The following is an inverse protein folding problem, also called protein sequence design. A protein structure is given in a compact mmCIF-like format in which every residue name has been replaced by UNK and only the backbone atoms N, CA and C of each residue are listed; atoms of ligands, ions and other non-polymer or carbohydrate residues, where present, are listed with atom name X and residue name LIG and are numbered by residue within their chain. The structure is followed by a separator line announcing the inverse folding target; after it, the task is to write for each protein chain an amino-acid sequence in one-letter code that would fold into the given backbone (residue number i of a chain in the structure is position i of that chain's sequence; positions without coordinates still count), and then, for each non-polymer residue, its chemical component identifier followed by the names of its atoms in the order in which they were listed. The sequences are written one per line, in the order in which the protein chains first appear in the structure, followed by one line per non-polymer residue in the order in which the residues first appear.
data_IF_857555999357
#
_entry.id   IF_857555999357
#
_cell.length_a   1.000
_cell.length_b   1.000
_cell.length_c   1.000
_cell.angle_alpha   90.00
_cell.angle_beta   90.00
_cell.angle_gamma   90.00
#
_symmetry.space_group_name_H-M   'P 1'
#
loop_
_entity.id
_entity.type
_entity.pdbx_description
1 polymer ?
#
# COMPACT_ATOMS: atom_id res chain seq x y z
N UNK A 1 -23.98 -62.73 -14.96
CA UNK A 1 -23.71 -61.42 -16.06
C UNK A 1 -23.11 -60.07 -15.16
N UNK A 2 -21.99 -60.72 -14.84
CA UNK A 2 -21.33 -59.17 -13.42
C UNK A 2 -21.60 -57.84 -13.64
N UNK A 3 -21.76 -56.92 -12.30
CA UNK A 3 -21.80 -55.53 -12.90
C UNK A 3 -20.59 -55.42 -12.39
N UNK A 4 -19.46 -54.93 -13.16
CA UNK A 4 -18.61 -54.22 -12.91
C UNK A 4 -18.34 -52.43 -12.94
N UNK A 5 -19.25 -52.06 -11.98
CA UNK A 5 -19.09 -50.40 -11.31
C UNK A 5 -17.95 -50.35 -11.27
N UNK A 6 -17.15 -49.83 -11.99
CA UNK A 6 -15.79 -48.93 -11.46
C UNK A 6 -15.54 -48.16 -10.38
N UNK A 7 -14.45 -48.71 -10.24
CA UNK A 7 -13.99 -47.95 -8.49
C UNK A 7 -13.42 -46.32 -8.52
N UNK A 8 -13.16 -46.16 -10.01
CA UNK A 8 -12.87 -44.88 -10.77
C UNK A 8 -13.96 -43.47 -10.85
N UNK A 9 -14.90 -44.16 -10.59
CA UNK A 9 -16.14 -43.17 -10.26
C UNK A 9 -16.59 -42.48 -9.26
N UNK A 10 -16.58 -43.19 -8.03
CA UNK A 10 -16.02 -42.63 -6.38
C UNK A 10 -15.45 -41.93 -5.81
N UNK A 11 -14.09 -42.11 -6.55
CA UNK A 11 -13.13 -41.09 -6.29
C UNK A 11 -13.11 -39.27 -6.56
N UNK A 12 -13.80 -39.53 -7.70
CA UNK A 12 -14.11 -38.15 -8.50
C UNK A 12 -15.19 -37.06 -8.16
N UNK A 13 -16.46 -37.78 -7.83
CA UNK A 13 -17.56 -37.21 -6.86
C UNK A 13 -16.79 -36.65 -5.45
N UNK A 14 -15.81 -37.13 -4.86
CA UNK A 14 -15.81 -36.47 -3.67
C UNK A 14 -14.58 -35.39 -3.53
N UNK A 15 -13.84 -35.44 -5.27
CA UNK A 15 -13.21 -33.88 -5.07
C UNK A 15 -13.87 -32.79 -5.58
N UNK A 16 -14.73 -32.57 -6.55
CA UNK A 16 -15.97 -31.62 -6.43
C UNK A 16 -16.53 -31.20 -5.73
N UNK A 17 -16.97 -31.85 -4.11
CA UNK A 17 -17.68 -31.27 -3.39
C UNK A 17 -16.92 -30.42 -2.22
N UNK A 18 -15.52 -30.52 -2.15
CA UNK A 18 -14.60 -29.55 -1.06
C UNK A 18 -13.99 -28.55 -2.38
N UNK A 19 -14.13 -28.50 -3.28
CA UNK A 19 -13.83 -26.99 -4.21
C UNK A 19 -14.65 -25.86 -3.60
N UNK A 20 -16.00 -25.95 -3.53
CA UNK A 20 -16.97 -24.60 -3.62
C UNK A 20 -17.12 -23.91 -2.01
N UNK A 21 -15.86 -23.99 -1.43
CA UNK A 21 -15.59 -23.08 -0.12
C UNK A 21 -14.35 -22.02 -0.36
N UNK A 22 -13.90 -22.06 -1.42
CA UNK A 22 -13.20 -20.93 -1.98
C UNK A 22 -13.60 -19.65 -2.89
N UNK A 23 -15.04 -19.83 -2.93
CA UNK A 23 -15.99 -18.79 -3.98
C UNK A 23 -17.21 -18.35 -3.54
N UNK A 24 -16.82 -17.90 -1.96
CA UNK A 24 -17.70 -16.04 -1.64
C UNK A 24 -17.77 -16.41 -0.04
N UNK A 25 -17.25 -15.64 0.08
CA UNK A 25 -17.34 -14.54 1.46
C UNK A 25 -16.86 -12.91 1.28
N UNK A 26 -17.99 -12.55 0.93
CA UNK A 26 -18.32 -10.43 1.22
C UNK A 26 -18.63 -10.75 2.64
N UNK A 27 -17.61 -9.69 3.06
CA UNK A 27 -17.71 -8.67 4.39
C UNK A 27 -16.56 -7.66 4.36
N UNK A 28 -17.11 -6.81 3.45
CA UNK A 28 -16.66 -5.25 4.50
C UNK A 28 -16.94 -5.10 5.57
N UNK A 29 -15.70 -5.48 6.59
CA UNK A 29 -15.93 -4.31 7.55
C UNK A 29 -14.80 -3.88 8.22
N UNK A 30 -14.08 -3.05 8.28
CA UNK A 30 -12.54 -2.23 8.85
C UNK A 30 -12.93 -2.46 10.57
N UNK A 31 -12.47 -3.54 11.35
CA UNK A 31 -11.58 -4.18 12.37
C UNK A 31 -11.35 -5.41 12.67
N UNK A 32 -10.38 -5.85 12.49
CA UNK A 32 -9.17 -7.07 12.29
C UNK A 32 -8.22 -6.49 13.13
N UNK A 33 -8.67 -6.80 14.69
CA UNK A 33 -7.16 -6.54 15.46
C UNK A 33 -6.47 -7.63 14.97
N UNK A 34 -5.27 -7.55 15.14
CA UNK A 34 -3.97 -8.31 14.56
C UNK A 34 -4.21 -9.79 15.00
N UNK A 35 -4.82 -9.86 16.04
CA UNK A 35 -4.97 -10.98 16.80
C UNK A 35 -6.26 -12.00 16.32
N UNK A 36 -7.39 -11.61 15.95
CA UNK A 36 -7.76 -12.85 15.21
C UNK A 36 -8.01 -13.54 14.50
N UNK A 37 -7.21 -12.99 13.24
CA UNK A 37 -6.50 -13.75 12.21
C UNK A 37 -5.63 -14.85 12.93
N UNK A 38 -5.40 -14.97 14.03
CA UNK A 38 -4.39 -16.26 14.95
C UNK A 38 -5.31 -17.45 15.08
N UNK A 39 -6.82 -17.48 15.35
CA UNK A 39 -7.63 -18.37 15.80
C UNK A 39 -8.55 -18.96 14.41
N UNK A 40 -8.45 -18.61 13.41
CA UNK A 40 -8.61 -19.69 12.23
C UNK A 40 -7.80 -20.70 11.81
N UNK A 41 -6.69 -20.69 12.76
CA UNK A 41 -5.67 -21.74 12.77
C UNK A 41 -5.61 -23.25 12.92
N UNK A 42 -6.54 -23.42 12.98
CA UNK A 42 -7.20 -25.69 13.25
C UNK A 42 -6.67 -25.86 11.36
N UNK A 43 -6.49 -25.72 10.53
CA UNK A 43 -6.60 -26.20 8.95
C UNK A 43 -5.24 -26.56 8.70
N UNK A 44 -4.26 -25.54 9.09
CA UNK A 44 -3.48 -24.89 8.30
C UNK A 44 -2.01 -25.60 9.50
N UNK A 45 -2.47 -26.21 10.65
CA UNK A 45 -1.27 -27.35 11.44
C UNK A 45 -0.67 -28.04 10.59
N UNK A 46 -1.23 -28.64 9.77
CA UNK A 46 -0.39 -29.72 9.24
C UNK A 46 1.12 -29.17 7.85
N UNK A 47 1.02 -28.39 7.43
CA UNK A 47 2.08 -27.30 6.89
C UNK A 47 2.60 -26.52 7.08
N UNK A 48 2.51 -25.97 8.67
CA UNK A 48 3.26 -24.96 9.63
C UNK A 48 4.90 -24.93 9.57
N UNK A 49 5.64 -25.95 9.56
CA UNK A 49 6.75 -26.43 9.68
C UNK A 49 7.73 -25.42 8.39
N UNK A 50 7.31 -25.29 7.34
CA UNK A 50 7.93 -25.48 5.90
C UNK A 50 7.25 -23.60 5.44
N UNK A 51 5.94 -23.14 6.16
CA UNK A 51 5.68 -21.79 6.30
C UNK A 51 6.32 -20.48 7.18
N UNK A 52 7.26 -20.84 7.35
CA UNK A 52 7.95 -19.71 8.26
C UNK A 52 8.01 -18.74 7.02
N UNK A 53 7.21 -17.36 7.98
CA UNK A 53 6.91 -16.49 7.10
C UNK A 53 8.58 -15.43 6.99
N UNK A 54 8.92 -15.64 5.64
CA UNK A 54 9.90 -15.29 5.20
C UNK A 54 9.78 -13.91 5.40
N UNK A 55 11.12 -13.12 5.99
CA UNK A 55 10.82 -11.73 6.34
C UNK A 55 10.76 -10.98 5.16
N UNK A 56 10.05 -10.24 4.56
CA UNK A 56 10.06 -9.41 3.42
C UNK A 56 11.38 -9.18 3.32
N UNK A 57 12.22 -9.57 2.59
CA UNK A 57 13.56 -9.01 2.15
C UNK A 57 13.58 -7.67 1.60
N UNK A 58 12.73 -6.37 1.69
CA UNK A 58 12.49 -5.32 1.65
C UNK A 58 14.12 -4.20 1.88
N UNK A 59 15.27 -5.07 1.37
CA UNK A 59 16.32 -4.40 1.22
C UNK A 59 16.22 -2.55 0.74
N UNK A 60 17.04 -1.84 1.03
CA UNK A 60 17.22 -0.41 0.34
C UNK A 60 17.78 -0.71 -1.56
N UNK A 61 17.29 -0.43 -2.13
CA UNK A 61 17.50 -0.49 -3.85
C UNK A 61 18.72 0.23 -4.28
N UNK A 62 18.81 1.49 -3.66
CA UNK A 62 20.06 2.49 -3.70
C UNK A 62 19.38 3.03 -5.13
N UNK A 63 18.24 2.89 -5.28
CA UNK A 63 17.49 3.78 -6.85
C UNK A 63 17.05 5.27 -6.57
N UNK A 64 17.00 5.53 -5.37
CA UNK A 64 16.95 6.61 -4.95
C UNK A 64 15.54 7.25 -5.46
N UNK A 65 14.55 5.99 -5.71
CA UNK A 65 13.17 6.43 -5.51
C UNK A 65 12.28 6.57 -4.63
N UNK A 66 11.49 7.40 -4.58
CA UNK A 66 10.70 7.84 -3.15
C UNK A 66 9.14 8.18 -3.34
N UNK A 67 8.20 7.67 -2.82
CA UNK A 67 6.93 8.07 -3.11
C UNK A 67 6.70 9.39 -2.95
N UNK A 68 6.25 10.45 -4.00
CA UNK A 68 5.74 11.36 -4.16
C UNK A 68 3.87 11.45 -4.52
N UNK A 69 3.81 12.07 -3.38
CA UNK A 69 2.43 12.28 -2.78
C UNK A 69 1.45 13.55 -2.91
N UNK A 70 0.60 14.10 -4.05
CA UNK A 70 -0.20 14.85 -4.02
C UNK A 70 -1.72 14.65 -3.68
N UNK A 71 -1.90 15.41 -2.56
CA UNK A 71 -3.35 15.40 -2.04
C UNK A 71 -3.85 16.84 -2.59
N UNK A 72 -4.93 16.00 -3.24
CA UNK A 72 -5.78 16.97 -4.31
C UNK A 72 -6.92 17.13 -3.41
N UNK A 73 -7.09 18.47 -2.02
CA UNK A 73 -8.69 18.29 -1.82
C UNK A 73 -9.11 19.53 -2.96
N UNK A 74 -10.29 19.27 -3.98
CA UNK A 74 -10.23 19.98 -4.85
C UNK A 74 -11.76 20.45 -4.98
N UNK A 75 -12.30 20.21 -3.91
CA UNK A 75 -13.99 20.81 -3.44
C UNK A 75 -14.13 21.74 -4.09
N UNK A 76 -14.87 22.00 -5.26
CA UNK A 76 -16.15 23.73 -5.64
C UNK A 76 -14.65 23.86 -6.40
N UNK A 77 -13.46 23.27 -6.98
CA UNK A 77 -12.49 23.94 -8.29
C UNK A 77 -13.07 23.41 -9.09
N UNK A 78 -13.10 24.69 -9.81
CA UNK A 78 -13.63 24.53 -11.50
C UNK A 78 -12.09 24.52 -12.83
N UNK A 79 -11.54 23.53 -12.33
CA UNK A 79 -10.41 23.45 -13.15
C UNK A 79 -11.03 23.84 -14.87
N UNK A 80 -12.05 24.09 -15.17
CA UNK A 80 -11.94 23.30 -16.71
C UNK A 80 -12.44 22.24 -17.41
N UNK A 81 -12.58 21.26 -16.24
CA UNK A 81 -13.03 19.82 -16.89
C UNK A 81 -13.49 18.92 -15.64
N UNK A 82 -13.56 17.86 -15.83
CA UNK A 82 -14.00 17.28 -15.09
C UNK A 82 -13.24 16.11 -13.96
N UNK A 83 -13.09 16.02 -13.13
CA UNK A 83 -11.85 15.31 -11.84
C UNK A 83 -11.73 13.73 -12.55
N UNK A 84 -11.19 13.70 -14.21
CA UNK A 84 -10.83 12.07 -14.39
C UNK A 84 -9.65 11.37 -14.42
N UNK A 85 -8.24 12.09 -13.49
CA UNK A 85 -7.92 11.26 -13.41
C UNK A 85 -7.71 9.79 -12.57
N UNK A 86 -8.81 10.21 -11.53
CA UNK A 86 -9.44 8.91 -10.97
C UNK A 86 -9.91 7.53 -12.00
N UNK A 87 -9.68 6.40 -12.51
CA UNK A 87 -10.47 5.67 -13.09
C UNK A 87 -11.72 4.74 -12.37
N UNK A 88 -11.59 4.71 -11.06
CA UNK A 88 -12.42 4.01 -10.30
C UNK A 88 -13.52 4.45 -9.94
N UNK A 89 -14.54 3.80 -9.53
CA UNK A 89 -15.95 4.07 -9.56
C UNK A 89 -16.19 5.43 -8.74
N UNK A 90 -17.70 6.07 -9.07
CA UNK A 90 -17.81 7.25 -8.30
C UNK A 90 -17.95 7.13 -6.61
N UNK A 91 -17.60 7.79 -5.99
CA UNK A 91 -18.24 7.84 -4.18
C UNK A 91 -19.14 8.37 -4.37
N UNK A 92 -19.87 9.25 -5.57
CA UNK A 92 -21.43 9.98 -5.40
C UNK A 92 -21.39 10.62 -4.24
N UNK A 93 -20.37 11.74 -3.72
CA UNK A 93 -19.56 12.37 -2.67
C UNK A 93 -18.96 12.99 -2.89
N UNK A 94 -18.69 13.91 -1.67
CA UNK A 94 -17.19 14.94 -1.90
C UNK A 94 -16.10 14.29 -2.36
N UNK A 95 -15.78 12.91 -1.72
CA UNK A 95 -14.57 12.16 -2.42
C UNK A 95 -14.38 12.22 -4.13
N UNK A 96 -15.71 12.28 -5.05
CA UNK A 96 -15.61 12.78 -6.04
C UNK A 96 -15.11 13.98 -6.64
N UNK A 97 -14.62 14.58 -5.56
CA UNK A 97 -13.51 16.15 -6.08
C UNK A 97 -12.65 16.08 -5.15
N UNK A 98 -11.97 14.78 -4.54
CA UNK A 98 -10.84 14.62 -4.25
C UNK A 98 -10.11 13.67 -4.48
N UNK A 99 -8.54 13.51 -4.34
CA UNK A 99 -7.73 12.33 -5.06
C UNK A 99 -6.73 12.77 -4.23
N UNK A 100 -5.90 11.35 -4.17
CA UNK A 100 -4.31 11.21 -3.47
C UNK A 100 -3.77 10.53 -4.63
N UNK A 101 -2.66 11.10 -5.30
CA UNK A 101 -1.87 10.81 -6.68
C UNK A 101 -0.51 10.76 -5.99
N UNK A 102 -0.09 8.93 -6.05
CA UNK A 102 1.33 8.48 -5.33
C UNK A 102 1.85 8.00 -6.57
N UNK A 103 2.90 8.28 -6.73
CA UNK A 103 4.20 8.19 -7.73
C UNK A 103 5.33 7.85 -7.25
N UNK A 104 5.72 6.53 -7.73
CA UNK A 104 7.18 6.41 -7.16
C UNK A 104 8.16 6.74 -8.38
N UNK A 105 8.82 8.04 -7.94
CA UNK A 105 9.63 8.68 -8.39
C UNK A 105 11.01 8.88 -8.35
N UNK A 106 12.22 8.94 -8.98
CA UNK A 106 13.58 9.01 -8.32
C UNK A 106 13.49 10.66 -7.94
N UNK A 107 13.97 10.64 -7.13
CA UNK A 107 14.41 12.05 -6.63
C UNK A 107 15.88 12.50 -6.61
N UNK A 108 15.90 13.82 -7.32
CA UNK A 108 17.16 14.27 -7.79
C UNK A 108 17.02 15.88 -7.20
N UNK A 109 18.29 16.35 -7.10
CA UNK A 109 18.56 17.66 -6.90
C UNK A 109 20.01 18.05 -7.49
N UNK A 110 19.50 19.32 -8.00
CA UNK A 110 20.79 19.82 -9.27
C UNK A 110 21.81 20.46 -8.39
N UNK A 111 22.99 20.58 -8.99
CA UNK A 111 24.49 20.86 -8.15
C UNK A 111 24.23 22.95 -7.87
N UNK A 112 23.37 23.16 -8.87
CA UNK A 112 23.11 24.44 -8.91
C UNK A 112 21.83 24.75 -7.52
N UNK A 113 21.30 23.92 -7.62
CA UNK A 113 20.10 24.09 -6.46
C UNK A 113 20.82 23.96 -5.09
N UNK A 114 21.71 22.95 -5.35
CA UNK A 114 22.35 22.73 -3.39
C UNK A 114 23.87 24.09 -3.14
N UNK A 115 23.82 24.62 -5.12
CA UNK A 115 24.94 25.75 -4.31
C UNK A 115 23.92 27.19 -4.10
N UNK A 116 22.89 27.22 -4.08
CA UNK A 116 21.88 28.38 -3.50
C UNK A 116 21.34 27.62 -2.00
N UNK A 117 21.03 26.59 -2.08
CA UNK A 117 20.89 25.99 -0.39
C UNK A 117 22.30 26.38 0.64
N UNK A 118 23.56 26.00 -0.37
CA UNK A 118 24.60 26.15 0.17
C UNK A 118 24.78 27.76 0.88
N UNK A 119 24.37 28.72 0.11
CA UNK A 119 24.29 30.57 0.29
C UNK A 119 23.40 30.73 0.75
N UNK A 120 22.17 29.77 1.12
CA UNK A 120 21.31 30.65 2.59
C UNK A 120 22.06 29.96 3.75
N UNK A 121 22.04 27.84 3.81
CA UNK A 121 22.43 28.22 5.12
C UNK A 121 23.85 28.42 5.70
N UNK A 122 24.99 28.62 5.11
CA UNK A 122 26.23 29.17 5.64
C UNK A 122 26.55 29.90 6.70
N UNK A 123 25.58 30.95 6.47
CA UNK A 123 25.56 32.33 7.62
C UNK A 123 25.06 31.78 8.76
N UNK A 124 24.67 30.74 9.13
CA UNK A 124 23.74 30.38 10.61
C UNK A 124 23.21 31.28 11.44
N UNK A 125 23.29 32.98 10.67
CA UNK A 125 22.27 33.91 11.74
C UNK A 125 20.61 33.63 11.42
N UNK A 126 20.35 33.18 10.50
CA UNK A 126 19.18 32.78 9.96
C UNK A 126 18.37 31.33 10.39
N UNK A 127 17.13 31.43 10.85
CA UNK A 127 16.16 30.26 10.60
C UNK A 127 14.76 30.63 10.18
N UNK A 128 13.96 29.46 9.60
CA UNK A 128 12.68 29.65 9.44
C UNK A 128 11.86 30.36 10.96
N UNK A 129 10.68 30.25 11.21
CA UNK A 129 9.93 31.27 12.33
C UNK A 129 9.68 29.69 12.87
N UNK A 130 9.48 28.68 13.07
CA UNK A 130 9.10 27.41 13.51
C UNK A 130 10.30 26.99 14.41
N UNK A 131 10.36 26.37 15.52
CA UNK A 131 11.36 25.84 16.16
C UNK A 131 12.63 26.80 17.02
N UNK A 132 13.56 26.15 17.75
CA UNK A 132 14.12 26.88 18.68
C UNK A 132 15.72 27.12 17.88
N UNK A 133 16.28 28.35 17.87
CA UNK A 133 17.35 28.48 16.89
C UNK A 133 18.55 27.73 18.03
N UNK A 134 19.26 26.98 17.25
CA UNK A 134 20.44 26.06 17.57
C UNK A 134 21.76 26.24 16.86
N UNK A 135 21.60 27.02 16.20
CA UNK A 135 23.07 27.47 15.82
C UNK A 135 23.81 27.87 16.65
N UNK A 136 25.46 27.83 15.69
CA UNK A 136 26.69 28.29 16.95
C UNK A 136 26.71 29.59 17.06
N UNK A 137 27.01 29.60 18.53
CA UNK A 137 26.63 31.41 19.65
C UNK A 137 28.07 31.89 18.89
N UNK A 138 27.98 32.92 18.64
CA UNK A 138 29.37 33.71 17.93
C UNK A 138 29.60 33.63 16.28
N UNK A 139 29.76 34.26 15.63
CA UNK A 139 30.36 34.57 14.00
C UNK A 139 30.71 36.06 14.40
#
# INVERSE_FOLDING_TARGET
PGSHISMASKVLAFSAIVATASAYAPSMSMDLGRRQVVQTGAAAAAVAPFLQSLPASAGMDKSARAPVITIFDHRGCKRGGPDAEYKGAKANSKDDEMCVKVQSSKISVSEAEAAKALQEFISFTSKGIDGAFKGPKGF
#
